data_IF_794578721255
#
_entry.id   IF_794578721255
#
_cell.length_a   1.000
_cell.length_b   1.000
_cell.length_c   1.000
_cell.angle_alpha   90.00
_cell.angle_beta   90.00
_cell.angle_gamma   90.00
#
_symmetry.space_group_name_H-M   'P 1'
#
loop_
_entity.id
_entity.type
_entity.pdbx_description
1 polymer ?
#
# COMPACT_ATOMS: atom_id res chain seq x y z
N UNK A 1 -17.81 6.58 -3.75
CA UNK A 1 -18.36 7.60 -4.83
C UNK A 1 -18.93 8.07 -4.28
N UNK A 2 -20.12 8.35 -3.47
CA UNK A 2 -20.58 9.36 -2.41
C UNK A 2 -19.80 10.68 -1.69
N UNK A 3 -19.09 10.09 -0.99
CA UNK A 3 -18.36 10.46 -0.20
C UNK A 3 -17.42 12.29 -1.02
N UNK A 4 -17.41 11.46 -2.28
CA UNK A 4 -16.14 12.31 -3.22
C UNK A 4 -16.85 13.13 -4.03
N UNK A 5 -18.08 13.07 -4.25
CA UNK A 5 -19.13 13.76 -4.86
C UNK A 5 -19.77 14.84 -3.93
N UNK A 6 -20.52 14.75 -2.60
CA UNK A 6 -20.84 15.43 -1.95
C UNK A 6 -19.86 16.27 -1.18
N UNK A 7 -18.51 16.29 -0.95
CA UNK A 7 -17.67 16.84 -0.29
C UNK A 7 -18.03 17.34 0.89
N UNK A 8 -18.35 16.97 1.94
CA UNK A 8 -18.96 17.42 3.45
C UNK A 8 -17.83 18.81 3.77
N UNK A 9 -18.48 19.55 4.42
CA UNK A 9 -17.70 20.78 4.69
C UNK A 9 -16.98 20.07 6.15
N UNK A 10 -15.68 20.81 6.12
CA UNK A 10 -14.64 20.27 7.14
C UNK A 10 -14.10 19.19 7.37
N UNK A 11 -14.18 18.35 5.85
CA UNK A 11 -13.47 17.00 5.41
C UNK A 11 -12.41 17.32 4.63
N UNK A 12 -11.28 16.27 4.39
CA UNK A 12 -10.52 16.34 3.41
C UNK A 12 -11.26 15.68 2.10
N UNK A 13 -10.86 16.24 0.72
CA UNK A 13 -11.51 16.11 -0.48
C UNK A 13 -11.05 14.77 -0.51
N UNK A 14 -11.99 13.78 -0.66
CA UNK A 14 -11.46 12.56 -1.63
C UNK A 14 -11.55 12.35 -3.38
N UNK A 15 -9.35 12.40 -3.03
CA UNK A 15 -9.21 12.48 -4.68
C UNK A 15 -9.54 11.06 -5.24
N UNK A 16 -9.64 9.78 -4.74
CA UNK A 16 -9.54 8.75 -5.39
C UNK A 16 -9.58 7.82 -4.47
N UNK A 17 -9.71 6.34 -4.94
CA UNK A 17 -9.94 5.14 -3.95
C UNK A 17 -9.03 4.31 -4.91
N UNK A 18 -7.95 3.52 -3.23
CA UNK A 18 -6.64 2.52 -3.60
C UNK A 18 -7.35 1.21 -3.87
N UNK A 19 -7.57 0.51 -4.50
CA UNK A 19 -8.41 -0.96 -4.69
C UNK A 19 -7.03 -1.64 -3.96
N UNK A 20 -7.25 -2.05 -2.80
CA UNK A 20 -6.20 -2.94 -2.07
C UNK A 20 -6.94 -4.47 -2.32
N UNK A 21 -6.28 -4.90 -2.98
CA UNK A 21 -7.26 -6.64 -3.23
C UNK A 21 -8.09 -6.14 -3.90
N UNK A 22 -8.73 -7.61 -4.52
CA UNK A 22 -8.26 -8.70 -3.62
C UNK A 22 -7.64 -9.73 -4.28
N UNK A 23 -6.60 -9.41 -5.45
CA UNK A 23 -5.82 -9.87 -6.07
C UNK A 23 -4.54 -10.75 -5.25
N UNK A 24 -4.75 -10.68 -4.35
CA UNK A 24 -3.46 -10.92 -3.37
C UNK A 24 -2.69 -12.62 -2.93
N UNK A 25 -1.55 -12.92 -2.73
CA UNK A 25 -1.09 -14.18 -1.91
C UNK A 25 -1.72 -14.50 -0.64
N UNK A 26 -2.41 -15.65 -0.52
CA UNK A 26 -2.86 -16.19 0.30
C UNK A 26 -1.50 -16.42 1.24
N UNK A 27 -0.28 -16.49 1.17
CA UNK A 27 1.00 -16.47 2.04
C UNK A 27 1.04 -15.06 3.14
N UNK A 28 0.69 -14.19 2.15
CA UNK A 28 1.19 -12.78 2.55
C UNK A 28 0.39 -11.71 2.64
N UNK A 29 -1.30 -12.58 2.94
CA UNK A 29 -2.72 -11.65 3.35
C UNK A 29 -2.54 -10.66 4.48
N UNK A 30 -1.51 -10.39 5.05
CA UNK A 30 -1.75 -10.01 6.11
C UNK A 30 -3.42 -10.16 7.08
N UNK A 31 -3.61 -9.11 7.42
CA UNK A 31 -5.19 -8.65 7.85
C UNK A 31 -6.22 -8.90 6.97
N UNK A 32 -5.68 -9.26 5.38
CA UNK A 32 -6.81 -9.68 4.93
C UNK A 32 -7.59 -10.59 4.67
N UNK A 33 -9.08 -10.77 4.54
CA UNK A 33 -9.96 -11.91 5.14
C UNK A 33 -10.01 -12.83 3.88
N UNK A 34 -8.62 -14.25 3.85
CA UNK A 34 -8.66 -15.37 3.03
C UNK A 34 -9.88 -15.19 1.90
N UNK A 35 -11.52 -15.46 2.62
CA UNK A 35 -12.40 -16.10 2.05
C UNK A 35 -12.65 -14.80 0.62
N UNK A 36 -11.71 -13.66 0.42
CA UNK A 36 -12.37 -12.98 -0.38
C UNK A 36 -10.73 -12.86 -1.34
N UNK A 37 -10.00 -13.77 -1.18
CA UNK A 37 -9.11 -13.25 -2.42
C UNK A 37 -9.14 -13.86 -3.68
N UNK A 38 -8.51 -13.38 -4.42
CA UNK A 38 -9.00 -13.95 -5.87
C UNK A 38 -7.75 -14.19 -6.69
N UNK A 39 -8.03 -14.84 -7.94
CA UNK A 39 -7.00 -14.45 -9.28
C UNK A 39 -7.12 -12.96 -9.40
N UNK A 40 -6.13 -12.99 -10.38
CA UNK A 40 -6.43 -11.24 -11.06
C UNK A 40 -7.42 -11.75 -12.01
N UNK A 41 -8.50 -10.92 -12.23
CA UNK A 41 -9.41 -11.08 -13.00
C UNK A 41 -9.84 -9.65 -13.38
N UNK A 42 -9.02 -9.44 -14.89
CA UNK A 42 -9.59 -8.09 -15.25
C UNK A 42 -11.22 -7.79 -15.02
N UNK A 43 -11.90 -8.58 -15.83
CA UNK A 43 -13.15 -8.95 -16.23
C UNK A 43 -14.41 -8.15 -14.90
N UNK A 44 -13.39 -8.62 -13.92
CA UNK A 44 -14.23 -8.49 -12.57
C UNK A 44 -13.72 -6.97 -11.92
N UNK A 45 -12.91 -7.11 -11.90
CA UNK A 45 -12.05 -5.11 -11.93
C UNK A 45 -12.80 -4.18 -12.93
N UNK A 46 -12.86 -4.76 -14.23
CA UNK A 46 -13.25 -3.78 -14.62
C UNK A 46 -14.83 -3.06 -14.24
N UNK A 47 -15.49 -4.33 -13.88
CA UNK A 47 -16.80 -4.15 -13.63
C UNK A 47 -17.08 -3.12 -12.02
N UNK A 48 -16.05 -3.18 -11.48
CA UNK A 48 -15.82 -2.43 -10.24
C UNK A 48 -15.21 -1.39 -10.88
N UNK A 49 -14.16 -1.15 -11.16
CA UNK A 49 -13.67 0.48 -11.72
C UNK A 49 -15.25 1.08 -12.44
N UNK A 50 -15.67 0.40 -13.54
CA UNK A 50 -16.85 1.16 -14.00
C UNK A 50 -17.61 1.57 -12.78
N UNK A 51 -18.03 0.64 -12.19
CA UNK A 51 -19.21 1.16 -11.09
C UNK A 51 -18.59 2.13 -10.25
N UNK A 52 -17.43 2.53 -10.49
CA UNK A 52 -16.60 3.19 -9.11
C UNK A 52 -16.89 5.13 -10.08
N UNK A 53 -17.22 4.54 -11.29
CA UNK A 53 -17.12 6.08 -11.78
C UNK A 53 -15.39 7.01 -12.33
N UNK A 54 -14.60 6.38 -12.41
CA UNK A 54 -13.28 6.69 -12.53
C UNK A 54 -12.71 7.28 -10.97
N UNK A 55 -13.19 6.91 -9.76
CA UNK A 55 -12.86 6.93 -8.36
C UNK A 55 -11.42 6.07 -8.33
N UNK A 56 -11.61 5.05 -8.81
CA UNK A 56 -9.89 4.05 -8.65
C UNK A 56 -8.75 4.71 -9.46
N UNK A 57 -8.22 4.61 -8.30
CA UNK A 57 -6.75 5.73 -8.85
C UNK A 57 -5.31 4.58 -8.92
N UNK A 58 -5.36 3.44 -7.85
CA UNK A 58 -4.67 2.98 -7.88
C UNK A 58 -5.54 1.35 -7.57
N UNK A 59 -4.87 0.49 -8.58
CA UNK A 59 -5.41 -1.20 -8.14
C UNK A 59 -3.94 -2.21 -7.62
N UNK A 60 -4.24 -2.77 -6.70
CA UNK A 60 -2.78 -3.84 -6.05
C UNK A 60 -3.10 -5.18 -6.27
N UNK A 61 -1.50 -5.89 -6.73
CA UNK A 61 -1.96 -7.07 -7.46
C UNK A 61 -0.93 -8.03 -7.15
N UNK A 62 -0.89 -9.02 -6.76
CA UNK A 62 0.36 -10.21 -6.29
C UNK A 62 0.95 -10.25 -7.55
N UNK A 63 2.13 -10.44 -8.19
CA UNK A 63 2.56 -10.63 -9.37
C UNK A 63 2.96 -12.08 -9.34
N UNK A 64 2.99 -12.96 -8.30
CA UNK A 64 3.24 -14.26 -8.77
C UNK A 64 2.12 -15.19 -8.97
N UNK A 65 0.79 -14.21 -9.12
CA UNK A 65 -0.52 -15.12 -8.97
C UNK A 65 -0.79 -15.24 -10.76
N UNK A 66 -1.02 -16.45 -11.01
CA UNK A 66 -1.64 -16.65 -12.22
C UNK A 66 -2.22 -15.62 -13.13
N UNK A 67 -2.43 -15.06 -14.45
CA UNK A 67 -2.66 -14.34 -15.09
C UNK A 67 -2.42 -12.92 -14.55
N UNK A 68 -1.63 -12.97 -13.77
CA UNK A 68 -1.30 -11.05 -13.21
C UNK A 68 -0.51 -10.15 -14.00
N UNK A 69 0.37 -10.76 -14.68
CA UNK A 69 0.97 -10.05 -15.67
C UNK A 69 0.18 -9.96 -17.15
N UNK A 70 -1.27 -10.28 -17.06
CA UNK A 70 -2.31 -9.79 -18.37
C UNK A 70 -2.64 -9.27 -17.95
N UNK A 71 -3.27 -8.93 -16.58
CA UNK A 71 -4.23 -8.23 -15.78
C UNK A 71 -3.52 -6.95 -15.68
N UNK A 72 -2.35 -6.73 -15.13
CA UNK A 72 -1.20 -5.69 -15.20
C UNK A 72 -1.42 -4.75 -16.56
N UNK A 73 -1.07 -5.60 -17.65
CA UNK A 73 -1.20 -4.84 -19.06
C UNK A 73 -2.33 -4.46 -19.24
N UNK A 74 -3.28 -4.99 -18.85
CA UNK A 74 -5.11 -4.55 -19.06
C UNK A 74 -5.28 -3.15 -18.05
N UNK A 75 -4.93 -3.46 -16.84
CA UNK A 75 -5.53 -2.31 -15.88
C UNK A 75 -4.35 -1.33 -15.45
N UNK A 76 -2.86 -1.14 -16.18
CA UNK A 76 -2.37 0.02 -16.11
C UNK A 76 -2.54 0.88 -17.13
N UNK A 77 -3.35 0.46 -18.23
CA UNK A 77 -4.21 1.40 -19.08
C UNK A 77 -5.01 2.32 -18.49
N UNK A 78 -5.72 1.96 -17.43
CA UNK A 78 -6.92 2.34 -16.85
C UNK A 78 -6.73 3.77 -15.16
N UNK A 79 -5.78 2.99 -15.01
CA UNK A 79 -5.10 3.17 -13.90
C UNK A 79 -3.72 2.84 -13.02
N UNK A 80 -2.73 3.24 -11.74
CA UNK A 80 -1.65 3.15 -11.29
C UNK A 80 -2.03 1.21 -11.10
N UNK A 81 -1.03 0.66 -11.41
CA UNK A 81 -1.05 -0.95 -10.95
C UNK A 81 0.35 -1.14 -9.72
N UNK A 82 -0.16 -1.59 -8.52
CA UNK A 82 0.76 -1.59 -7.49
C UNK A 82 1.12 -2.77 -7.34
N UNK A 83 2.14 -3.23 -6.82
CA UNK A 83 2.53 -4.45 -6.13
C UNK A 83 2.46 -4.52 -4.84
N UNK A 84 1.52 -5.14 -3.90
CA UNK A 84 1.17 -5.79 -2.82
C UNK A 84 1.01 -7.28 -2.36
N UNK A 85 1.38 -7.55 -1.21
CA UNK A 85 0.66 -8.52 -0.59
C UNK A 85 0.90 -9.80 -1.11
N UNK A 86 2.12 -10.04 -1.24
CA UNK A 86 3.20 -11.07 -2.29
C UNK A 86 4.34 -11.89 -1.81
N UNK A 87 4.30 -12.76 -2.33
CA UNK A 87 5.69 -14.14 -1.74
C UNK A 87 6.33 -14.35 -3.44
N UNK A 88 6.01 -12.84 -4.44
CA UNK A 88 6.79 -12.95 -5.39
C UNK A 88 8.48 -12.74 -5.48
N UNK A 89 8.86 -13.09 -6.34
CA UNK A 89 10.69 -13.25 -6.77
C UNK A 89 10.78 -11.95 -7.29
N UNK A 90 12.24 -11.86 -7.17
CA UNK A 90 12.80 -10.69 -8.25
C UNK A 90 12.15 -10.87 -9.70
N UNK A 91 12.05 -12.00 -10.31
CA UNK A 91 12.01 -12.25 -11.93
C UNK A 91 10.76 -11.50 -11.97
N UNK A 92 9.62 -12.18 -11.17
CA UNK A 92 8.58 -12.27 -10.80
C UNK A 92 7.92 -10.86 -11.22
N UNK A 93 8.60 -9.89 -9.98
CA UNK A 93 8.54 -8.77 -10.08
C UNK A 93 8.85 -7.95 -10.98
N UNK A 94 10.08 -7.72 -11.70
CA UNK A 94 10.66 -7.55 -13.23
C UNK A 94 9.21 -7.48 -14.18
N UNK A 95 8.92 -9.24 -14.16
CA UNK A 95 7.81 -9.27 -15.15
C UNK A 95 6.70 -8.07 -14.90
N UNK A 96 6.17 -7.61 -14.16
CA UNK A 96 5.34 -7.39 -14.13
C UNK A 96 5.58 -5.68 -13.91
N UNK A 97 6.46 -5.48 -13.53
CA UNK A 97 6.83 -3.81 -14.01
C UNK A 97 6.98 -3.45 -15.63
N UNK A 98 7.81 -4.73 -15.82
CA UNK A 98 7.36 -4.90 -17.84
C UNK A 98 6.51 -4.80 -18.22
N UNK A 99 5.14 -5.46 -17.54
CA UNK A 99 3.93 -5.37 -17.95
C UNK A 99 3.26 -3.57 -17.87
N UNK A 100 3.89 -3.16 -16.95
CA UNK A 100 3.11 -1.73 -16.17
C UNK A 100 3.00 -1.60 -14.73
N UNK A 101 3.42 -2.30 -13.80
CA UNK A 101 3.57 -2.17 -12.59
C UNK A 101 4.59 -0.80 -12.69
N UNK A 102 4.01 0.70 -11.52
CA UNK A 102 4.58 1.82 -11.62
C UNK A 102 5.13 2.13 -10.37
N UNK A 103 4.25 1.24 -8.90
CA UNK A 103 4.13 1.54 -7.25
C UNK A 103 4.64 0.25 -6.84
N UNK A 104 4.49 0.29 -5.48
CA UNK A 104 4.97 -0.35 -4.69
C UNK A 104 4.10 -0.25 -3.38
N UNK A 105 3.17 -0.58 -2.60
CA UNK A 105 2.24 -0.87 -1.80
C UNK A 105 2.70 -1.09 -0.15
N UNK A 106 2.75 0.15 0.55
CA UNK A 106 3.34 -0.04 2.15
C UNK A 106 4.41 -1.23 2.45
N UNK A 107 5.41 -0.43 1.44
CA UNK A 107 6.97 -1.17 1.44
C UNK A 107 6.78 -1.75 3.14
N UNK A 108 7.82 -3.48 2.52
CA UNK A 108 8.40 -4.14 3.53
C UNK A 108 7.17 -4.94 4.09
N UNK A 109 5.91 -4.36 4.46
CA UNK A 109 4.87 -5.15 5.05
C UNK A 109 4.39 -6.05 4.10
N UNK A 110 3.60 -6.94 4.48
CA UNK A 110 2.98 -8.57 3.67
C UNK A 110 3.59 -8.69 1.90
N UNK A 111 5.41 -8.36 2.33
CA UNK A 111 6.26 -8.72 1.24
C UNK A 111 7.51 -9.24 1.80
N UNK A 112 8.26 -10.55 0.86
CA UNK A 112 9.09 -10.71 1.11
C UNK A 112 10.48 -9.68 1.44
N UNK A 113 11.28 -9.97 2.50
CA UNK A 113 12.53 -8.92 2.68
C UNK A 113 13.26 -8.96 1.62
N UNK A 114 14.73 -7.80 1.77
CA UNK A 114 15.85 -8.49 1.34
C UNK A 114 16.59 -9.28 1.24
N UNK A 115 16.84 -10.55 0.80
CA UNK A 115 17.92 -11.40 0.66
C UNK A 115 18.85 -11.44 -0.17
N UNK A 116 20.04 -11.64 -0.24
CA UNK A 116 21.41 -11.81 -0.89
C UNK A 116 21.21 -12.59 -2.27
N UNK A 117 20.63 -13.82 -1.71
CA UNK A 117 20.36 -14.94 -3.00
C UNK A 117 18.89 -14.49 -3.98
N UNK A 118 18.02 -14.28 -3.05
CA UNK A 118 16.63 -14.18 -3.30
C UNK A 118 15.98 -12.93 -3.06
N UNK A 119 16.20 -11.66 -3.59
CA UNK A 119 16.13 -10.13 -3.22
C UNK A 119 14.57 -10.52 -3.65
N UNK A 120 14.04 -10.70 -3.92
CA UNK A 120 12.08 -10.64 -3.81
C UNK A 120 11.74 -8.92 -4.77
N UNK A 121 10.77 -8.74 -4.38
CA UNK A 121 10.04 -7.17 -4.92
C UNK A 121 10.98 -5.88 -4.72
N UNK A 122 11.80 -5.77 -3.23
CA UNK A 122 11.84 -4.52 -3.08
C UNK A 122 13.17 -4.12 -4.56
N UNK A 123 14.10 -4.79 -4.55
CA UNK A 123 15.45 -4.66 -4.96
C UNK A 123 14.88 -4.51 -6.97
N UNK A 124 14.15 -5.24 -7.36
CA UNK A 124 13.54 -4.64 -8.72
C UNK A 124 13.08 -3.52 -8.59
N UNK A 125 12.23 -3.59 -7.97
CA UNK A 125 11.86 -1.85 -7.84
C UNK A 125 12.30 -0.79 -7.56
N UNK A 126 13.36 -0.95 -6.46
CA UNK A 126 14.79 -0.12 -6.55
C UNK A 126 15.16 -0.13 -7.77
N UNK A 127 15.54 -0.74 -8.59
CA UNK A 127 16.44 -0.93 -9.76
C UNK A 127 15.35 0.20 -11.10
N UNK A 128 14.26 0.23 -10.88
CA UNK A 128 13.42 0.94 -11.54
C UNK A 128 13.25 2.11 -11.56
N UNK A 129 13.41 3.30 -11.99
CA UNK A 129 13.36 4.40 -11.61
C UNK A 129 11.77 5.00 -11.78
N UNK A 130 10.94 4.21 -12.84
CA UNK A 130 9.86 4.31 -12.49
C UNK A 130 9.10 4.05 -11.63
N UNK A 131 9.45 2.66 -10.69
CA UNK A 131 8.66 2.65 -9.54
C UNK A 131 8.65 3.56 -8.78
N UNK A 132 7.38 3.79 -7.89
CA UNK A 132 7.49 4.71 -6.44
C UNK A 132 7.26 3.88 -5.42
N UNK A 133 7.30 3.86 -4.65
CA UNK A 133 7.16 3.35 -2.87
C UNK A 133 6.28 3.39 -2.03
N UNK A 134 5.05 3.18 -1.10
CA UNK A 134 4.69 3.69 -0.33
C UNK A 134 5.35 3.28 0.95
N UNK A 135 5.35 3.75 2.06
CA UNK A 135 5.76 3.35 3.42
C UNK A 135 4.85 4.09 4.75
N UNK A 136 4.68 3.85 5.21
CA UNK A 136 4.26 3.56 6.83
C UNK A 136 5.12 4.22 7.72
N UNK A 137 5.38 5.28 8.21
CA UNK A 137 6.60 6.13 9.39
C UNK A 137 5.79 5.87 10.91
N UNK A 138 4.85 5.20 10.97
CA UNK A 138 4.48 5.31 12.33
C UNK A 138 5.48 4.94 13.52
N UNK A 139 6.57 3.92 12.91
CA UNK A 139 7.59 3.48 13.90
C UNK A 139 6.84 2.02 14.50
N UNK A 140 5.46 1.44 14.19
CA UNK A 140 5.11 0.49 14.77
C UNK A 140 5.23 -0.86 13.58
N UNK A 141 4.94 -0.35 11.78
CA UNK A 141 5.11 -1.19 10.92
C UNK A 141 6.40 -1.06 10.51
N UNK A 142 6.99 -0.13 10.42
CA UNK A 142 8.45 0.27 9.83
C UNK A 142 9.46 0.93 10.62
N UNK A 143 10.82 -0.19 11.62
CA UNK A 143 11.27 0.54 12.15
C UNK A 143 12.63 1.58 11.34
N UNK A 144 12.67 2.20 12.62
CA UNK A 144 13.67 3.91 12.04
C UNK A 144 14.49 3.78 10.95
N UNK A 145 15.23 2.67 10.85
CA UNK A 145 16.33 2.00 10.47
C UNK A 145 16.03 1.50 8.84
N UNK A 146 14.74 1.17 8.91
CA UNK A 146 14.49 0.99 7.56
C UNK A 146 13.75 1.97 7.30
N UNK A 147 13.08 2.83 7.41
CA UNK A 147 12.58 3.78 7.08
C UNK A 147 13.89 4.83 6.83
N UNK A 148 14.88 5.09 6.88
CA UNK A 148 15.97 5.64 6.64
C UNK A 148 16.54 5.27 5.38
N UNK A 149 17.04 3.68 5.61
CA UNK A 149 17.15 2.63 4.19
C UNK A 149 16.46 2.84 3.14
N UNK A 150 14.94 2.85 3.10
CA UNK A 150 13.62 3.00 2.21
C UNK A 150 14.48 4.62 1.20
N UNK A 151 14.38 5.67 2.24
CA UNK A 151 14.51 6.71 1.51
C UNK A 151 16.09 6.95 0.25
N UNK A 152 16.76 6.47 1.01
CA UNK A 152 18.29 6.18 0.37
C UNK A 152 18.06 5.23 -0.75
N UNK A 153 17.53 4.16 -0.84
CA UNK A 153 16.74 3.42 -2.12
C UNK A 153 16.24 3.83 -3.05
N UNK A 154 15.41 4.46 -2.58
CA UNK A 154 14.41 4.81 -3.68
C UNK A 154 14.55 6.86 -4.34
N UNK A 155 15.41 6.81 -3.37
CA UNK A 155 15.73 8.94 -3.21
C UNK A 155 14.15 9.05 -2.77
N UNK A 156 14.19 10.58 -2.43
CA UNK A 156 13.09 11.47 -2.04
C UNK A 156 12.14 11.52 -3.44
N UNK A 157 12.41 11.44 -4.39
CA UNK A 157 11.45 11.63 -5.33
C UNK A 157 10.04 10.39 -5.60
N UNK A 158 10.63 9.63 -4.89
CA UNK A 158 9.81 8.55 -5.45
C UNK A 158 9.16 7.61 -3.89
N UNK A 159 9.55 7.84 -3.11
CA UNK A 159 8.45 7.82 -1.60
C UNK A 159 7.30 8.78 -1.78
N UNK A 160 7.02 7.55 -1.19
CA UNK A 160 5.11 8.32 -0.69
C UNK A 160 4.85 7.96 0.40
N UNK A 161 4.77 8.54 1.41
CA UNK A 161 4.37 8.46 3.04
C UNK A 161 2.60 8.42 2.61
N UNK A 162 1.87 7.32 3.99
CA UNK A 162 1.32 7.07 3.50
C UNK A 162 0.76 6.14 5.51
N UNK A 163 -0.35 6.30 5.63
CA UNK A 163 -1.18 6.03 7.16
C UNK A 163 -1.35 4.20 7.35
N UNK A 164 -2.01 4.04 5.63
CA UNK A 164 -2.73 2.98 5.90
C UNK A 164 -4.01 2.81 7.02
N UNK A 165 -4.41 3.87 7.59
CA UNK A 165 -5.30 4.57 8.52
C UNK A 165 -6.59 3.50 8.72
N UNK A 166 -6.52 2.46 9.95
CA UNK A 166 -7.98 1.92 10.38
C UNK A 166 -9.68 2.68 10.25
N UNK A 167 -10.48 2.11 10.45
CA UNK A 167 -11.78 3.21 10.99
C UNK A 167 -11.19 3.35 12.34
N UNK A 168 -10.40 2.75 13.25
CA UNK A 168 -10.31 3.03 14.92
C UNK A 168 -9.26 3.99 15.16
N UNK A 169 -8.64 5.37 13.62
CA UNK A 169 -7.76 5.93 14.10
C UNK A 169 -8.12 6.73 14.80
N UNK A 170 -8.25 7.72 15.63
CA UNK A 170 -8.23 8.68 16.70
C UNK A 170 -9.48 8.18 17.59
N UNK A 171 -10.20 7.07 17.79
CA UNK A 171 -10.88 6.36 18.48
C UNK A 171 -10.27 5.64 19.84
N UNK A 172 -10.84 5.55 20.79
CA UNK A 172 -10.88 4.74 22.16
C UNK A 172 -10.10 3.00 21.65
N UNK A 173 -9.25 3.03 22.87
CA UNK A 173 -8.81 1.33 22.82
C UNK A 173 -9.96 1.18 22.91
N UNK A 174 -10.24 -0.78 21.90
CA UNK A 174 -11.54 -1.55 22.36
C UNK A 174 -11.28 -2.32 20.86
N UNK A 175 -12.63 -2.58 20.29
CA UNK A 175 -12.78 -3.99 19.59
C UNK A 175 -13.29 -2.77 18.45
N UNK A 176 -13.27 -3.03 17.14
CA UNK A 176 -13.10 -2.81 15.28
C UNK A 176 -13.49 -3.62 14.85
N UNK A 177 -13.65 -3.62 13.27
CA UNK A 177 -14.01 -4.74 12.58
C UNK A 177 -13.37 -3.86 11.46
N UNK A 178 -12.58 -4.89 10.63
CA UNK A 178 -12.26 -4.93 9.18
C UNK A 178 -12.09 -5.83 8.90
N UNK A 179 -13.41 -6.14 6.99
CA UNK A 179 -13.42 -6.91 6.19
C UNK A 179 -14.15 -8.20 7.10
N UNK A 180 -14.98 -8.47 7.78
CA UNK A 180 -15.94 -8.92 9.01
C UNK A 180 -15.35 -9.67 9.87
N UNK A 181 -13.98 -9.03 10.10
CA UNK A 181 -12.77 -9.71 10.86
C UNK A 181 -12.54 -8.56 12.11
N UNK A 182 -12.61 -9.20 13.46
CA UNK A 182 -11.99 -8.33 15.02
C UNK A 182 -10.88 -8.01 14.42
N UNK A 183 -10.78 -6.50 15.09
CA UNK A 183 -9.39 -5.79 15.26
C UNK A 183 -9.61 -4.84 16.64
N UNK A 184 -8.07 -5.44 17.18
CA UNK A 184 -8.33 -5.18 18.85
C UNK A 184 -7.49 -4.01 18.47
N UNK A 185 -8.02 -2.41 18.87
CA UNK A 185 -7.42 -1.25 19.27
C UNK A 185 -6.46 -1.05 20.37
N UNK A 186 -5.02 -1.11 21.03
CA UNK A 186 -4.60 -0.95 22.39
C UNK A 186 -2.85 -0.11 22.05
N UNK A 187 -2.90 0.97 23.10
CA UNK A 187 -2.19 1.21 23.15
C UNK A 187 -1.72 2.71 21.70
N UNK A 188 -2.90 2.76 21.05
CA UNK A 188 -2.38 2.88 19.17
C UNK A 188 -1.73 2.52 18.59
N UNK A 189 -2.34 0.49 18.45
CA UNK A 189 -1.78 -0.30 17.62
C UNK A 189 -2.31 -1.37 17.49
N UNK A 190 -3.49 -1.60 16.63
CA UNK A 190 -4.25 -2.56 15.65
C UNK A 190 -3.70 -3.68 15.54
N UNK A 191 -4.71 -4.58 15.82
CA UNK A 191 -4.55 -6.02 16.16
C UNK A 191 -5.20 -6.76 15.16
N UNK A 192 -5.18 -8.13 14.77
CA UNK A 192 -6.26 -9.16 14.39
C UNK A 192 -6.18 -9.94 16.03
N UNK A 193 -7.23 -11.02 16.48
CA UNK A 193 -7.30 -11.89 17.12
C UNK A 193 -5.82 -12.73 17.58
N UNK A 194 -4.99 -12.83 16.04
CA UNK A 194 -3.97 -13.85 16.22
C UNK A 194 -2.51 -12.79 16.33
N UNK A 195 -2.50 -11.86 16.81
CA UNK A 195 -1.42 -10.70 16.82
C UNK A 195 -1.22 -9.86 15.61
N UNK A 196 -1.52 -10.14 14.35
CA UNK A 196 -1.31 -9.84 13.45
C UNK A 196 -1.70 -7.99 13.34
N UNK A 197 -0.83 -7.08 13.12
CA UNK A 197 -0.59 -5.71 12.95
C UNK A 197 -1.67 -5.76 11.73
N UNK A 198 -2.85 -5.13 11.87
CA UNK A 198 -4.02 -4.41 10.43
C UNK A 198 -4.24 -3.27 10.58
N UNK A 199 -3.27 -2.66 9.39
CA UNK A 199 -3.24 -1.37 9.51
C UNK A 199 -3.04 -0.39 10.53
N UNK A 200 -3.20 0.66 9.83
CA UNK A 200 -2.39 1.99 11.08
C UNK A 200 -3.64 2.46 12.28
N UNK A 201 -3.40 3.09 13.31
CA UNK A 201 -4.14 3.71 13.95
C UNK A 201 -3.53 5.27 14.21
N UNK A 202 -2.78 6.12 13.22
CA UNK A 202 -2.16 6.80 13.03
C UNK A 202 -2.74 7.62 11.49
N UNK A 203 -1.90 8.94 10.98
CA UNK A 203 -2.43 9.62 10.04
C UNK A 203 -0.92 10.13 9.40
N UNK A 204 -1.52 10.45 8.06
CA UNK A 204 -0.30 10.58 7.21
C UNK A 204 0.13 12.24 7.74
N UNK A 205 -0.24 12.97 8.29
CA UNK A 205 0.65 14.19 9.41
C UNK A 205 1.64 13.84 10.76
N UNK A 206 1.31 12.41 11.42
CA UNK A 206 1.89 11.93 12.04
C UNK A 206 3.21 10.97 11.84
N UNK A 207 2.77 10.36 10.57
CA UNK A 207 3.58 9.62 9.93
C UNK A 207 4.91 10.44 9.26
N UNK A 208 4.63 11.55 8.75
CA UNK A 208 5.15 12.65 7.94
C UNK A 208 6.50 13.22 9.39
N UNK A 209 5.81 13.34 10.15
CA UNK A 209 6.74 14.17 11.77
C UNK A 209 7.71 12.96 11.96
N UNK A 210 7.20 11.75 12.45
CA UNK A 210 7.61 10.66 12.69
C UNK A 210 8.76 10.19 11.79
N UNK A 211 8.60 10.19 10.25
CA UNK A 211 9.72 10.39 9.78
C UNK A 211 10.87 11.12 9.92
N UNK A 212 10.59 12.59 9.99
CA UNK A 212 11.47 13.65 10.65
C UNK A 212 11.75 13.58 11.21
N UNK A 213 11.88 12.79 12.48
CA UNK A 213 11.97 12.32 13.92
C UNK A 213 13.42 11.64 13.93
N UNK A 214 13.16 10.63 12.50
CA UNK A 214 13.73 9.64 12.57
C UNK A 214 15.03 9.79 11.71
N UNK A 215 15.12 10.89 10.99
CA UNK A 215 16.52 11.67 10.16
C UNK A 215 15.86 11.91 9.01
N UNK A 216 14.77 11.42 8.28
CA UNK A 216 14.10 12.17 7.29
C UNK A 216 14.60 13.71 7.01
N UNK A 217 14.95 13.97 6.12
CA UNK A 217 15.47 15.78 5.87
C UNK A 217 13.84 16.46 5.55
N UNK A 218 13.32 17.36 6.40
CA UNK A 218 11.97 17.95 6.49
C UNK A 218 10.95 17.69 4.75
N UNK A 219 11.89 18.79 4.18
CA UNK A 219 11.62 18.75 2.68
C UNK A 219 11.41 17.43 2.16
N UNK A 220 11.99 16.44 2.69
CA UNK A 220 11.80 15.18 1.93
C UNK A 220 10.89 14.61 2.36
N UNK A 221 10.59 14.32 3.40
CA UNK A 221 9.33 14.37 4.24
C UNK A 221 8.49 14.95 3.41
N UNK A 222 7.40 16.11 3.86
CA UNK A 222 6.84 16.58 3.15
C UNK A 222 6.70 15.98 2.28
N UNK A 223 8.04 16.53 1.11
CA UNK A 223 7.64 15.99 -0.50
C UNK A 223 6.51 14.78 -0.45
N UNK A 224 7.46 13.77 0.46
CA UNK A 224 6.80 12.37 0.09
C UNK A 224 5.05 12.23 0.92
N UNK A 225 5.02 13.13 1.62
CA UNK A 225 3.59 13.07 2.95
C UNK A 225 2.56 13.93 1.22
N UNK A 226 2.93 14.87 0.65
CA UNK A 226 1.99 16.23 -0.23
C UNK A 226 2.14 15.79 -1.37
N UNK A 227 3.63 16.18 -2.33
CA UNK A 227 3.81 16.64 -3.69
C UNK A 227 3.83 14.95 -4.72
N UNK A 228 4.48 14.15 -4.29
CA UNK A 228 4.91 12.81 -4.46
C UNK A 228 3.42 11.87 -4.48
N UNK A 229 2.25 11.52 -3.73
CA UNK A 229 1.26 11.06 -4.03
C UNK A 229 -0.02 11.96 -4.77
N UNK A 230 0.53 13.32 -4.82
CA UNK A 230 0.00 14.17 -5.97
C UNK A 230 0.00 14.03 -7.27
N UNK A 231 0.97 13.31 -7.71
CA UNK A 231 1.52 13.17 -9.27
C UNK A 231 0.75 12.30 -10.12
#
# INVERSE_FOLDING_TARGET
YRMADERPAGCAVVRGAHMEGPFFSEKKKGAQNAAYLREPDFEAFSKLFAAGNGIVRIVDVAPELPGAAEFVRKASKQCTVSIAHTDASYDDAVCAIEAGVTHLTHLYNAMPGIHHRKPGVIPAAVENEQVSAELISDGQHVHPASVRLAFRMFGPARMVLISDSLRCCGMPDGEYELGGQPVFLQGGVARLSDGTIAGSATNVYDCMLRAISFGIPREDAVRAATYNPAR
#
